data_IF_336946484919
#
_entry.id   IF_336946484919
#
_cell.length_a   1.000
_cell.length_b   1.000
_cell.length_c   1.000
_cell.angle_alpha   90.00
_cell.angle_beta   90.00
_cell.angle_gamma   90.00
#
_symmetry.space_group_name_H-M   'P 1'
#
loop_
_entity.id
_entity.type
_entity.pdbx_description
1 polymer ?
#
# COMPACT_ATOMS: atom_id res chain seq x y z
N UNK A 1 -31.40 11.34 -17.60
CA UNK A 1 -32.66 11.26 -18.58
C UNK A 1 -31.92 10.69 -19.89
N UNK A 2 -32.65 9.68 -20.36
CA UNK A 2 -32.42 8.85 -21.80
C UNK A 2 -33.53 9.58 -22.67
N UNK A 3 -32.98 10.11 -23.70
CA UNK A 3 -34.71 10.90 -24.64
C UNK A 3 -35.42 9.38 -24.91
N UNK A 4 -35.25 8.42 -24.88
CA UNK A 4 -36.39 7.14 -25.39
C UNK A 4 -36.38 6.04 -24.13
N UNK A 5 -37.14 6.15 -23.29
CA UNK A 5 -37.39 5.22 -22.32
C UNK A 5 -36.93 4.23 -22.26
N UNK A 6 -35.99 3.84 -22.56
CA UNK A 6 -35.08 2.32 -22.52
C UNK A 6 -34.74 2.05 -21.37
N UNK A 7 -34.87 1.11 -20.66
CA UNK A 7 -33.86 0.84 -19.25
C UNK A 7 -32.62 1.28 -19.39
N UNK A 8 -31.90 1.10 -18.95
CA UNK A 8 -30.47 1.68 -18.93
C UNK A 8 -30.25 -0.04 -19.12
N UNK A 9 -29.64 -0.58 -20.09
CA UNK A 9 -29.10 -1.75 -20.36
C UNK A 9 -27.66 -2.32 -19.54
N UNK A 10 -26.98 -1.46 -19.39
CA UNK A 10 -25.83 -1.75 -17.56
C UNK A 10 -26.35 -0.95 -16.59
N UNK A 11 -26.94 -1.21 -16.12
CA UNK A 11 -26.80 -1.19 -14.18
C UNK A 11 -25.60 -0.97 -13.79
N UNK A 12 -24.52 -0.11 -13.75
CA UNK A 12 -22.98 -0.92 -13.32
C UNK A 12 -22.91 -0.83 -11.88
N UNK A 13 -24.15 -0.19 -11.22
CA UNK A 13 -24.28 0.17 -9.92
C UNK A 13 -23.63 1.99 -9.63
N UNK A 14 -24.58 2.82 -8.73
CA UNK A 14 -24.27 3.99 -8.81
C UNK A 14 -22.73 4.49 -8.43
N UNK A 15 -22.70 5.92 -9.41
CA UNK A 15 -20.98 6.23 -9.18
C UNK A 15 -20.33 6.24 -7.34
N UNK A 16 -21.57 6.21 -6.80
CA UNK A 16 -21.12 6.04 -5.10
C UNK A 16 -20.60 4.74 -4.61
N UNK A 17 -21.44 3.76 -5.21
CA UNK A 17 -21.28 2.26 -5.42
C UNK A 17 -19.83 2.16 -5.73
N UNK A 18 -19.40 2.48 -7.05
CA UNK A 18 -18.01 1.80 -7.53
C UNK A 18 -17.21 3.11 -6.52
N UNK A 19 -17.01 4.38 -6.38
CA UNK A 19 -16.55 5.29 -5.41
C UNK A 19 -15.96 4.41 -4.06
N UNK A 20 -17.03 4.19 -3.50
CA UNK A 20 -16.86 3.24 -2.10
C UNK A 20 -16.24 1.75 -2.13
N UNK A 21 -16.37 1.09 -3.57
CA UNK A 21 -15.73 -0.39 -3.41
C UNK A 21 -14.39 0.27 -4.29
N UNK A 22 -13.85 1.51 -4.96
CA UNK A 22 -12.81 1.49 -5.28
C UNK A 22 -11.72 2.23 -4.25
N UNK A 23 -12.37 2.77 -3.13
CA UNK A 23 -11.77 3.29 -1.91
C UNK A 23 -11.19 1.78 -0.90
N UNK A 24 -12.68 1.35 -0.73
CA UNK A 24 -12.55 0.11 -0.37
C UNK A 24 -11.27 -0.64 -0.48
N UNK A 25 -11.18 -1.12 -1.97
CA UNK A 25 -10.13 -2.20 -2.38
C UNK A 25 -8.64 -1.34 -1.99
N UNK A 26 -9.06 0.04 -2.11
CA UNK A 26 -6.95 0.56 -2.26
C UNK A 26 -6.97 0.98 -0.66
N UNK A 27 -7.80 1.08 0.61
CA UNK A 27 -7.91 1.22 1.82
C UNK A 27 -7.43 -0.56 2.12
N UNK A 28 -7.99 -1.88 1.79
CA UNK A 28 -7.87 -3.07 2.28
C UNK A 28 -6.17 -3.40 1.59
N UNK A 29 -5.79 -2.89 0.63
CA UNK A 29 -4.50 -3.58 -0.72
C UNK A 29 -3.36 -2.35 0.83
N UNK A 30 -3.52 -1.14 0.92
CA UNK A 30 -2.32 -0.17 1.54
C UNK A 30 -2.45 -0.88 3.22
N UNK A 31 -3.28 -0.97 3.92
CA UNK A 31 -3.37 -1.66 5.28
C UNK A 31 -2.31 -2.72 5.47
N UNK A 32 -3.21 -3.82 4.54
CA UNK A 32 -1.94 -4.74 3.87
C UNK A 32 -0.53 -4.42 4.26
N UNK A 33 -0.40 -3.75 3.35
CA UNK A 33 0.97 -3.43 2.54
C UNK A 33 1.86 -2.69 3.83
N UNK A 34 0.96 -1.58 4.43
CA UNK A 34 1.43 -1.22 5.57
C UNK A 34 2.07 -2.08 6.49
N UNK A 35 1.19 -2.74 6.87
CA UNK A 35 1.26 -3.68 8.05
C UNK A 35 2.95 -4.49 7.93
N UNK A 36 2.92 -4.62 6.47
CA UNK A 36 4.09 -5.83 6.01
C UNK A 36 4.85 -4.90 6.23
N UNK A 37 5.35 -3.96 4.99
CA UNK A 37 6.04 -3.02 4.76
C UNK A 37 7.15 -2.15 6.31
N UNK A 38 6.20 -1.48 7.37
CA UNK A 38 6.31 -1.38 8.80
C UNK A 38 7.43 -2.45 9.43
N UNK A 39 6.54 -3.38 9.25
CA UNK A 39 7.04 -4.47 10.05
C UNK A 39 8.12 -4.72 9.73
N UNK A 40 8.71 -5.03 8.34
CA UNK A 40 9.85 -5.05 7.83
C UNK A 40 11.27 -3.82 7.82
N UNK A 41 10.48 -2.58 7.99
CA UNK A 41 11.57 -1.48 8.21
C UNK A 41 11.82 -1.28 9.57
N UNK A 42 10.52 -1.91 10.92
CA UNK A 42 11.51 -2.38 12.01
C UNK A 42 12.39 -3.46 12.25
N UNK A 43 12.20 -4.40 11.81
CA UNK A 43 13.02 -5.62 11.65
C UNK A 43 14.12 -5.30 11.15
N UNK A 44 14.42 -4.70 10.19
CA UNK A 44 16.06 -4.12 9.57
C UNK A 44 16.31 -3.17 9.72
N UNK A 45 15.76 -2.30 11.14
CA UNK A 45 16.40 -1.55 11.71
C UNK A 45 17.04 -2.32 13.35
N UNK A 46 16.31 -3.24 13.67
CA UNK A 46 17.38 -3.73 14.74
C UNK A 46 18.48 -4.55 14.37
N UNK A 47 19.42 -4.70 15.68
CA UNK A 47 20.77 -5.47 15.39
C UNK A 47 20.56 -6.58 14.44
N UNK A 48 19.31 -7.60 15.23
CA UNK A 48 18.71 -9.11 14.65
C UNK A 48 18.80 -9.30 13.59
N UNK A 49 17.74 -7.82 12.67
CA UNK A 49 17.27 -7.44 11.30
C UNK A 49 18.03 -7.40 10.60
N UNK A 50 19.69 -6.74 10.82
CA UNK A 50 19.98 -5.98 10.37
C UNK A 50 20.48 -6.40 8.86
N UNK A 51 21.18 -7.42 8.59
CA UNK A 51 21.31 -8.42 7.95
C UNK A 51 20.58 -8.38 6.71
N UNK A 52 19.21 -8.48 7.17
CA UNK A 52 17.81 -8.82 6.07
C UNK A 52 17.50 -7.45 5.36
N UNK A 53 18.50 -6.33 5.50
CA UNK A 53 17.97 -5.23 5.15
C UNK A 53 18.10 -5.00 3.16
N UNK A 54 18.86 -5.71 2.90
CA UNK A 54 19.31 -6.12 1.06
C UNK A 54 18.24 -6.57 0.63
N UNK A 55 17.68 -8.12 1.52
CA UNK A 55 16.72 -8.83 1.04
C UNK A 55 15.37 -8.19 1.23
N UNK A 56 14.80 -7.48 2.42
CA UNK A 56 13.46 -6.70 2.59
C UNK A 56 13.50 -5.59 1.74
N UNK A 57 14.87 -4.86 0.66
CA UNK A 57 14.74 -4.04 -0.60
C UNK A 57 14.81 -4.70 -1.64
N UNK A 58 14.94 -6.08 -1.74
CA UNK A 58 14.89 -6.58 -3.28
C UNK A 58 13.26 -6.85 -3.27
N UNK A 59 12.92 -7.17 -2.23
CA UNK A 59 11.58 -7.98 -2.25
C UNK A 59 10.50 -6.12 -2.15
N UNK A 60 10.62 -5.70 -1.64
CA UNK A 60 9.77 -4.25 -1.93
C UNK A 60 9.81 -3.57 -3.24
N UNK A 61 11.21 -3.60 -3.76
CA UNK A 61 11.46 -2.98 -5.02
C UNK A 61 11.08 -3.93 -6.50
N UNK A 62 11.09 -5.36 -6.35
CA UNK A 62 10.56 -6.02 -7.70
C UNK A 62 8.99 -5.84 -7.46
N UNK A 63 7.94 -5.50 -6.04
CA UNK A 63 6.85 -5.39 -5.81
C UNK A 63 6.38 -3.79 -6.76
N UNK A 64 7.53 -2.79 -7.06
CA UNK A 64 7.22 -2.02 -7.79
C UNK A 64 8.05 -1.51 -9.44
N UNK A 65 8.62 -2.62 -8.92
CA UNK A 65 9.49 -2.96 -10.77
C UNK A 65 8.72 -3.19 -11.82
N UNK A 66 7.59 -4.45 -11.32
CA UNK A 66 7.16 -4.87 -12.42
C UNK A 66 5.50 -3.47 -12.72
N UNK A 67 5.43 -3.36 -14.20
CA UNK A 67 3.91 -2.63 -14.22
C UNK A 67 2.88 -3.16 -13.69
N UNK A 68 1.80 -2.40 -13.30
CA UNK A 68 0.76 -3.26 -12.21
C UNK A 68 -0.23 -4.04 -13.56
N UNK A 69 -0.13 -3.52 -14.76
CA UNK A 69 -0.34 -4.62 -15.99
C UNK A 69 0.35 -5.92 -15.91
N UNK A 70 1.41 -6.15 -16.25
CA UNK A 70 2.15 -7.34 -16.02
C UNK A 70 1.92 -8.03 -14.70
N UNK A 71 1.63 -7.24 -13.62
CA UNK A 71 1.27 -8.29 -11.72
C UNK A 71 -0.29 -8.71 -11.96
N UNK A 72 -1.51 -7.71 -12.69
CA UNK A 72 -2.25 -8.27 -12.96
C UNK A 72 -2.17 -9.52 -14.22
N UNK A 73 -1.70 -9.70 -15.16
CA UNK A 73 -1.76 -10.89 -16.13
C UNK A 73 -1.25 -11.81 -15.23
N UNK A 74 -0.40 -11.68 -14.54
CA UNK A 74 0.60 -13.11 -13.66
C UNK A 74 -0.85 -13.62 -12.54
N UNK A 75 -1.92 -12.60 -11.89
CA UNK A 75 -2.25 -12.80 -11.17
C UNK A 75 -3.45 -13.80 -11.29
N UNK A 76 -4.08 -13.39 -12.60
CA UNK A 76 -5.49 -13.37 -12.70
C UNK A 76 -5.57 -15.30 -13.32
N UNK A 77 -4.12 -15.79 -13.60
CA UNK A 77 -4.27 -17.24 -14.03
C UNK A 77 -3.96 -17.99 -12.15
N UNK A 78 -3.54 -17.27 -11.92
CA UNK A 78 -3.50 -18.15 -10.49
C UNK A 78 -4.60 -17.61 -9.02
N UNK A 79 -5.31 -16.67 -9.42
CA UNK A 79 -6.40 -16.46 -8.42
C UNK A 79 -7.67 -16.00 -8.94
N UNK A 80 -7.66 -16.38 -10.40
CA UNK A 80 -9.01 -15.97 -11.01
C UNK A 80 -9.21 -14.43 -11.17
N UNK A 81 -10.27 -13.95 -12.16
CA UNK A 81 -10.43 -12.91 -12.44
C UNK A 81 -11.70 -12.26 -10.99
N UNK A 82 -11.58 -10.84 -10.90
CA UNK A 82 -11.84 -9.95 -10.09
C UNK A 82 -11.09 -9.09 -9.00
N UNK A 83 -12.06 -9.23 -7.63
CA UNK A 83 -10.98 -7.54 -6.91
C UNK A 83 -9.46 -8.62 -6.51
N UNK A 84 -9.21 -9.81 -6.48
CA UNK A 84 -8.23 -10.44 -5.74
C UNK A 84 -6.63 -10.02 -6.40
N UNK A 85 -6.76 -9.99 -7.99
CA UNK A 85 -5.73 -9.29 -8.63
C UNK A 85 -5.39 -8.40 -8.70
N UNK A 86 -6.24 -7.17 -8.16
CA UNK A 86 -6.03 -5.70 -7.96
C UNK A 86 -5.53 -5.57 -6.69
N UNK A 87 -6.09 -6.23 -5.76
CA UNK A 87 -5.49 -6.53 -4.15
C UNK A 87 -4.19 -6.66 -4.55
N UNK A 88 -3.69 -7.67 -5.08
CA UNK A 88 -1.89 -8.36 -5.02
C UNK A 88 -1.48 -7.42 -5.83
N UNK A 89 -1.72 -6.28 -6.51
CA UNK A 89 -0.89 -5.60 -7.10
C UNK A 89 -1.18 -4.04 -6.46
N UNK A 90 -2.02 -3.71 -5.87
CA UNK A 90 -1.71 -2.34 -5.03
C UNK A 90 -1.13 -3.07 -3.81
N UNK A 91 -1.33 -3.78 -3.16
CA UNK A 91 -0.38 -4.30 -2.02
C UNK A 91 1.02 -4.32 -2.51
N UNK A 92 1.49 -4.90 -3.67
CA UNK A 92 3.13 -4.89 -4.25
C UNK A 92 3.54 -3.57 -4.23
N UNK A 93 2.95 -2.83 -4.98
CA UNK A 93 2.99 -1.73 -4.91
C UNK A 93 3.15 -0.52 -4.13
N UNK A 94 2.03 -0.25 -3.39
CA UNK A 94 2.14 0.08 -1.80
C UNK A 94 3.42 -0.49 -1.09
N UNK A 95 4.05 -1.36 -1.39
CA UNK A 95 5.09 -1.53 -0.24
C UNK A 95 6.72 -0.68 -0.19
N UNK A 96 6.97 -0.15 -1.25
CA UNK A 96 8.27 0.25 -1.33
C UNK A 96 8.54 1.52 -0.89
N UNK A 97 7.41 2.50 -1.13
CA UNK A 97 7.17 3.99 -0.83
C UNK A 97 7.06 4.12 1.18
N UNK A 98 6.20 3.28 1.09
CA UNK A 98 5.77 2.56 2.81
C UNK A 98 6.74 2.89 3.81
N UNK A 99 7.76 1.48 3.15
CA UNK A 99 8.68 0.63 3.67
C UNK A 99 10.18 1.84 3.50
N UNK A 100 10.63 2.51 2.26
CA UNK A 100 11.51 3.47 2.34
C UNK A 100 11.33 4.32 3.90
N UNK A 101 10.13 5.33 3.40
CA UNK A 101 9.55 6.36 4.55
C UNK A 101 10.27 5.45 5.89
N UNK A 102 9.31 4.40 6.16
CA UNK A 102 9.50 3.93 7.96
C UNK A 102 10.88 3.47 7.86
N UNK A 103 11.71 2.81 7.00
CA UNK A 103 13.09 2.86 7.25
C UNK A 103 14.46 4.26 7.67
N UNK A 104 13.95 5.41 6.75
CA UNK A 104 13.80 6.17 6.98
C UNK A 104 13.71 7.24 8.18
N UNK A 105 12.65 7.20 8.41
CA UNK A 105 12.09 7.70 9.98
C UNK A 105 12.20 7.05 11.55
N UNK A 106 12.70 5.72 11.09
CA UNK A 106 13.66 4.66 12.13
C UNK A 106 14.88 5.15 12.35
N UNK A 107 15.64 5.35 11.08
CA UNK A 107 17.22 5.59 10.83
C UNK A 107 17.41 7.54 10.99
N UNK A 108 16.83 7.64 10.76
CA UNK A 108 17.32 9.66 10.81
C UNK A 108 16.49 10.11 12.22
N UNK A 109 16.39 9.30 13.32
CA UNK A 109 16.18 9.82 14.57
C UNK A 109 17.18 10.95 15.45
N UNK A 110 16.65 11.77 15.73
CA UNK A 110 17.85 12.15 16.42
C UNK A 110 18.45 11.18 17.80
N UNK A 111 19.95 11.61 17.68
CA UNK A 111 20.97 10.47 18.32
C UNK A 111 20.83 10.76 20.01
N UNK A 112 20.49 12.40 20.14
CA UNK A 112 20.17 12.65 21.54
C UNK A 112 19.31 12.05 22.20
N UNK A 113 17.91 11.66 21.38
CA UNK A 113 16.82 11.52 22.05
C UNK A 113 16.56 9.84 22.35
N UNK A 114 17.91 9.45 21.26
CA UNK A 114 18.01 7.66 21.64
C UNK A 114 18.26 7.31 22.61
N UNK A 115 19.67 8.05 22.99
CA UNK A 115 20.56 8.03 23.58
C UNK A 115 19.99 8.32 24.93
N UNK A 116 19.13 9.51 25.38
CA UNK A 116 18.64 9.64 26.02
C UNK A 116 17.48 8.52 26.78
N UNK A 117 16.69 8.17 26.00
CA UNK A 117 15.54 7.49 26.27
C UNK A 117 16.60 5.67 27.21
N UNK A 118 17.68 5.48 25.90
CA UNK A 118 18.78 4.44 26.74
C UNK A 118 19.15 4.41 28.06
N UNK A 119 19.85 5.78 28.37
CA UNK A 119 19.82 6.36 29.65
C UNK A 119 18.98 6.29 30.69
N UNK A 120 17.55 6.49 30.12
CA UNK A 120 17.29 6.51 30.90
C UNK A 120 16.23 4.56 31.23
N UNK A 121 17.18 4.23 30.93
CA UNK A 121 16.45 2.35 30.81
C UNK A 121 15.72 1.90 30.17
N UNK A 122 15.21 2.65 29.36
CA UNK A 122 14.14 1.71 28.41
C UNK A 122 14.61 0.60 27.59
N UNK A 123 13.88 -0.49 27.67
CA UNK A 123 14.14 -1.84 26.79
C UNK A 123 13.83 -1.20 25.28
N UNK A 124 14.48 -2.41 24.48
CA UNK A 124 14.30 -1.87 22.96
C UNK A 124 12.68 -2.14 22.63
N UNK A 125 11.60 -2.31 22.87
CA UNK A 125 10.43 -2.25 23.05
C UNK A 125 9.97 -1.07 23.18
N UNK A 126 10.17 -0.76 24.49
CA UNK A 126 9.67 0.48 25.54
C UNK A 126 10.35 1.62 24.54
N UNK A 127 11.46 1.66 23.54
CA UNK A 127 12.29 2.74 23.06
C UNK A 127 11.22 2.70 21.55
N UNK A 128 10.81 1.47 21.16
CA UNK A 128 9.97 1.37 19.67
C UNK A 128 9.54 1.86 19.73
N UNK A 129 8.04 1.46 21.01
CA UNK A 129 6.81 1.95 21.17
C UNK A 129 6.50 3.57 21.63
N UNK A 130 7.40 4.03 22.57
CA UNK A 130 7.16 5.19 23.58
C UNK A 130 7.86 5.98 22.44
N UNK A 131 8.87 5.95 22.25
CA UNK A 131 9.91 7.24 21.44
C UNK A 131 10.10 7.02 19.98
N UNK A 132 10.77 5.94 19.39
CA UNK A 132 11.04 5.65 17.54
C UNK A 132 9.81 6.09 16.96
N UNK A 133 8.98 4.67 16.75
CA UNK A 133 7.47 4.93 16.23
C UNK A 133 6.83 6.59 16.45
N UNK A 134 6.59 6.98 17.73
CA UNK A 134 6.18 8.44 17.32
C UNK A 134 6.80 9.79 17.02
N UNK A 135 7.96 9.24 16.78
CA UNK A 135 8.92 10.27 16.85
C UNK A 135 9.04 10.24 15.02
N UNK A 136 8.94 8.70 14.59
CA UNK A 136 8.96 8.38 12.84
C UNK A 136 7.65 8.81 12.26
N UNK A 137 6.51 8.91 13.16
CA UNK A 137 4.99 8.45 12.65
C UNK A 137 4.88 9.79 11.55
N UNK A 138 5.29 10.43 11.10
CA UNK A 138 4.99 11.33 10.40
C UNK A 138 5.60 11.54 9.04
N UNK A 139 7.12 10.50 9.23
CA UNK A 139 7.05 10.59 7.80
C UNK A 139 6.87 8.90 7.23
N UNK A 140 6.43 8.01 8.52
CA UNK A 140 5.71 7.13 8.01
C UNK A 140 4.16 6.83 7.24
N UNK A 141 3.32 7.93 8.08
CA UNK A 141 2.07 8.62 7.16
C UNK A 141 2.67 9.20 5.83
N UNK A 142 4.00 9.98 5.82
CA UNK A 142 4.06 10.78 4.36
C UNK A 142 4.56 9.24 3.38
N UNK A 143 5.10 8.28 3.72
CA UNK A 143 4.97 7.03 2.94
C UNK A 143 3.46 6.34 2.09
N UNK A 144 2.70 6.14 3.66
CA UNK A 144 1.29 5.86 3.24
C UNK A 144 0.64 6.26 2.54
N UNK A 145 0.94 7.88 2.61
CA UNK A 145 0.37 8.94 1.90
C UNK A 145 0.36 8.59 0.28
N UNK A 146 1.57 8.67 0.31
CA UNK A 146 2.12 8.64 -1.09
C UNK A 146 1.64 7.21 -2.12
N UNK A 147 1.69 6.09 -1.07
CA UNK A 147 1.59 5.07 -1.64
C UNK A 147 -0.34 4.99 -1.91
N UNK A 148 -0.95 5.15 -0.92
CA UNK A 148 -2.48 5.62 -1.20
C UNK A 148 -2.70 6.53 -2.45
N UNK A 149 -2.07 7.48 -2.65
CA UNK A 149 -2.09 8.40 -4.03
C UNK A 149 -2.16 7.26 -5.29
N UNK A 150 -0.55 6.39 -5.44
CA UNK A 150 -0.37 5.61 -6.37
C UNK A 150 -1.52 4.99 -6.31
N UNK A 151 -1.64 4.02 -5.51
CA UNK A 151 -3.01 2.94 -5.37
C UNK A 151 -4.61 3.63 -5.62
N UNK A 152 -4.59 4.71 -5.70
CA UNK A 152 -5.60 5.06 -6.58
C UNK A 152 -5.97 5.35 -7.61
N UNK A 153 -4.62 5.95 -8.36
CA UNK A 153 -4.55 5.75 -9.52
C UNK A 153 -4.34 4.08 -10.34
N UNK A 154 -3.72 3.54 -9.54
CA UNK A 154 -3.26 1.91 -10.13
C UNK A 154 -4.83 1.41 -9.80
N UNK A 155 -5.83 1.52 -8.83
CA UNK A 155 -6.50 0.41 -8.95
C UNK A 155 -7.83 0.67 -9.70
N UNK A 156 -7.76 1.76 -10.57
CA UNK A 156 -8.49 1.91 -12.05
C UNK A 156 -8.57 0.81 -13.01
N UNK A 157 -6.75 0.56 -12.93
CA UNK A 157 -6.48 -0.63 -14.04
C UNK A 157 -6.85 -1.94 -13.43
N UNK A 158 -7.55 -1.98 -12.49
CA UNK A 158 -8.15 -3.61 -11.50
C UNK A 158 -9.31 -3.92 -12.82
N UNK A 159 -10.39 -2.69 -13.38
CA UNK A 159 -11.45 -2.95 -13.75
C UNK A 159 -11.24 -3.66 -15.44
N UNK A 160 -10.07 -4.19 -15.51
CA UNK A 160 -9.73 -4.84 -16.91
C UNK A 160 -9.48 -6.04 -16.37
N UNK A 161 -9.81 -6.69 -15.29
CA UNK A 161 -9.53 -7.67 -14.78
C UNK A 161 -11.08 -8.16 -13.90
N UNK A 162 -11.82 -7.74 -14.16
CA UNK A 162 -13.16 -7.39 -13.31
C UNK A 162 -13.50 -7.06 -12.00
N UNK A 163 -11.91 -6.11 -11.55
CA UNK A 163 -12.32 -5.57 -10.41
C UNK A 163 -13.63 -4.20 -10.29
N UNK A 164 -14.52 -4.65 -9.37
CA UNK A 164 -15.47 -3.29 -9.94
C UNK A 164 -14.58 -2.28 -8.42
N UNK A 165 -14.52 -1.27 -9.52
CA UNK A 165 -13.61 -0.03 -9.58
C UNK A 165 -14.38 1.48 -10.29
N UNK A 166 -13.53 2.46 -9.99
CA UNK A 166 -13.96 3.92 -10.54
C UNK A 166 -13.30 3.58 -12.23
N UNK A 167 -12.64 2.20 -12.59
CA UNK A 167 -12.39 2.09 -13.72
C UNK A 167 -13.10 1.43 -14.70
N UNK A 168 -14.70 1.41 -14.18
CA UNK A 168 -15.37 0.52 -15.14
C UNK A 168 -15.82 1.97 -15.86
N UNK A 169 -16.06 3.27 -15.21
CA UNK A 169 -16.63 4.33 -16.02
C UNK A 169 -15.53 5.04 -17.06
N UNK A 170 -14.59 4.68 -16.29
CA UNK A 170 -13.39 5.21 -17.07
C UNK A 170 -13.23 4.49 -18.59
N UNK A 171 -12.97 3.21 -18.42
CA UNK A 171 -12.75 2.10 -19.29
C UNK A 171 -14.24 2.46 -20.49
N UNK A 172 -15.39 2.20 -20.13
CA UNK A 172 -16.44 2.46 -20.57
C UNK A 172 -16.52 3.78 -21.22
N UNK A 173 -15.76 4.95 -21.06
CA UNK A 173 -15.94 6.36 -21.98
C UNK A 173 -14.69 6.54 -22.95
N UNK A 174 -14.01 5.22 -22.90
CA UNK A 174 -12.94 5.52 -23.56
C UNK A 174 -13.48 4.94 -25.14
#
# INVERSE_FOLDING_TARGET
LTENNAPAIYNQGSLLTLTLLHLRTVLIATVAATIVAVALAILVTRPAGAEFLPLSRSLVNIGQTFPPVAVLALAVPAVGFGEKPTLIALFLYGLLPIFENALTGLTTLPANVVEAARGAGMTGWQRLTKVELPLSAPIILGGIRLSVVISLATATIGSTVAARTLGEVIIAGL
#
